data_IF_732702512060
#
_entry.id   IF_732702512060
#
_cell.length_a   1.000
_cell.length_b   1.000
_cell.length_c   1.000
_cell.angle_alpha   90.00
_cell.angle_beta   90.00
_cell.angle_gamma   90.00
#
_symmetry.space_group_name_H-M   'P 1'
#
loop_
_entity.id
_entity.type
_entity.pdbx_description
1 polymer ?
#
# COMPACT_ATOMS: atom_id res chain seq x y z
N UNK A 1 -4.02 1.06 13.34
CA UNK A 1 -5.13 0.51 12.14
C UNK A 1 -5.19 1.02 11.06
N UNK A 2 -5.78 0.93 10.11
CA UNK A 2 -6.33 1.45 8.78
C UNK A 2 -7.42 2.35 9.28
N UNK A 3 -7.18 3.42 8.61
CA UNK A 3 -7.78 4.38 8.81
C UNK A 3 -10.08 4.23 8.98
N UNK A 4 -9.74 3.49 8.02
CA UNK A 4 -11.15 2.67 8.09
C UNK A 4 -11.78 2.21 9.07
N UNK A 5 -10.67 1.58 9.48
CA UNK A 5 -10.96 0.16 10.83
C UNK A 5 -11.16 1.23 12.40
N UNK A 6 -9.93 2.54 12.20
CA UNK A 6 -10.48 3.06 13.69
C UNK A 6 -11.67 3.89 13.47
N UNK A 7 -12.00 4.03 12.58
CA UNK A 7 -13.61 4.96 12.08
C UNK A 7 -14.20 3.61 12.42
N UNK A 8 -14.48 2.88 12.60
CA UNK A 8 -15.37 1.67 12.78
C UNK A 8 -15.48 1.26 14.38
N UNK A 9 -14.25 1.34 14.73
CA UNK A 9 -13.87 1.38 16.30
C UNK A 9 -14.81 2.48 16.93
N UNK A 10 -14.41 3.69 16.62
CA UNK A 10 -14.75 5.07 17.19
C UNK A 10 -16.58 5.07 16.88
N UNK A 11 -17.26 4.58 15.77
CA UNK A 11 -18.16 4.60 15.28
C UNK A 11 -18.95 3.12 16.48
N UNK A 12 -18.63 2.47 16.84
CA UNK A 12 -18.45 1.00 17.37
C UNK A 12 -18.78 1.25 18.57
N UNK A 13 -18.32 1.99 19.53
CA UNK A 13 -17.79 2.31 20.89
C UNK A 13 -18.89 3.56 21.02
N UNK A 14 -19.21 4.66 20.50
CA UNK A 14 -19.62 5.63 20.60
C UNK A 14 -19.96 6.36 21.57
N UNK A 15 -18.70 6.58 22.22
CA UNK A 15 -18.23 7.48 23.29
C UNK A 15 -17.10 7.39 23.64
N UNK A 16 -16.34 8.42 24.01
CA UNK A 16 -15.12 8.93 24.59
C UNK A 16 -14.19 7.82 25.57
N UNK A 17 -13.05 7.32 25.97
CA UNK A 17 -12.54 6.90 26.77
C UNK A 17 -11.02 7.27 26.72
N UNK A 18 -11.23 8.12 28.31
CA UNK A 18 -9.38 8.90 28.49
C UNK A 18 -8.48 7.83 28.43
N UNK A 19 -8.56 6.43 27.99
CA UNK A 19 -7.68 5.59 28.49
C UNK A 19 -7.77 4.90 27.09
N UNK A 20 -8.09 5.69 25.38
CA UNK A 20 -7.65 5.02 24.62
C UNK A 20 -7.22 6.06 23.66
N UNK A 21 -5.99 5.70 23.21
CA UNK A 21 -5.19 6.40 22.08
C UNK A 21 -5.71 5.05 20.74
N UNK A 22 -5.77 5.97 20.00
CA UNK A 22 -5.91 5.19 18.71
C UNK A 22 -5.33 6.11 17.52
N UNK A 23 -4.08 5.40 16.51
CA UNK A 23 -3.29 5.75 15.83
C UNK A 23 -3.57 4.80 14.75
N UNK A 24 -3.83 5.75 13.36
CA UNK A 24 -3.76 5.55 11.94
C UNK A 24 -2.39 5.47 10.86
N UNK A 25 -2.79 5.10 9.80
CA UNK A 25 -1.23 5.49 8.85
C UNK A 25 -1.88 6.31 7.47
N UNK A 26 -1.11 6.69 7.14
CA UNK A 26 -1.37 7.13 5.47
C UNK A 26 -1.89 5.77 4.55
N UNK A 27 -3.34 5.66 4.24
CA UNK A 27 -3.09 4.79 3.36
C UNK A 27 -3.39 4.42 1.90
N UNK A 28 -2.64 4.16 1.60
CA UNK A 28 -3.03 3.80 0.43
C UNK A 28 -4.23 3.29 -0.25
N UNK A 29 -4.71 2.13 0.17
CA UNK A 29 -5.75 0.88 0.33
C UNK A 29 -5.35 -0.55 0.56
N UNK A 30 -5.99 -1.20 0.59
CA UNK A 30 -5.92 -2.33 0.98
C UNK A 30 -6.43 -3.92 -0.14
N UNK A 31 -5.21 -4.46 -1.03
CA UNK A 31 -5.26 -5.50 -1.58
C UNK A 31 -6.62 -6.57 -1.17
N UNK A 32 -7.14 -7.31 -2.87
CA UNK A 32 -7.59 -8.41 -1.91
C UNK A 32 -7.47 -9.32 -1.54
N UNK A 33 -7.47 -10.34 -0.59
CA UNK A 33 -7.02 -11.47 -0.03
C UNK A 33 -6.84 -12.35 -0.94
N UNK A 34 -8.48 -12.53 -1.99
CA UNK A 34 -8.10 -13.58 -2.61
C UNK A 34 -6.86 -13.10 -3.72
N UNK A 35 -6.64 -12.19 -3.89
CA UNK A 35 -5.55 -12.09 -5.01
C UNK A 35 -4.00 -12.21 -4.33
N UNK A 36 -3.87 -12.01 -3.46
CA UNK A 36 -3.00 -12.33 -2.39
C UNK A 36 -2.42 -13.37 -2.05
N UNK A 37 -3.32 -14.21 -1.91
CA UNK A 37 -2.95 -16.30 -1.30
C UNK A 37 -2.71 -16.44 -2.78
N UNK A 38 -3.41 -15.84 -3.78
CA UNK A 38 -3.05 -16.42 -5.30
C UNK A 38 -1.98 -16.64 -5.71
N UNK A 39 -1.16 -15.28 -5.64
CA UNK A 39 0.42 -14.69 -6.07
C UNK A 39 1.04 -15.37 -4.97
N UNK A 40 0.86 -15.84 -3.54
CA UNK A 40 1.93 -16.48 -2.83
C UNK A 40 1.98 -17.73 -3.11
N UNK A 41 1.03 -18.42 -3.53
CA UNK A 41 0.93 -19.73 -3.50
C UNK A 41 1.36 -19.66 -4.56
N UNK A 42 1.41 -19.43 -6.20
CA UNK A 42 2.40 -19.19 -7.57
C UNK A 42 3.72 -19.27 -7.55
N UNK A 43 4.11 -18.40 -6.36
CA UNK A 43 5.60 -18.41 -5.96
C UNK A 43 5.82 -19.06 -5.54
N UNK A 44 5.25 -19.78 -4.23
CA UNK A 44 5.92 -20.76 -3.79
C UNK A 44 5.26 -22.29 -4.25
N UNK A 45 4.79 -22.58 -5.10
CA UNK A 45 5.05 -23.50 -6.35
C UNK A 45 5.82 -23.55 -6.96
N UNK A 46 6.44 -21.46 -8.05
CA UNK A 46 7.69 -21.46 -8.53
C UNK A 46 9.02 -21.88 -8.10
N UNK A 47 8.90 -22.07 -6.68
CA UNK A 47 9.98 -22.78 -5.68
C UNK A 47 9.88 -23.94 -5.15
N UNK A 48 9.04 -24.87 -5.63
CA UNK A 48 8.38 -26.14 -5.13
C UNK A 48 8.51 -25.81 -3.83
N UNK A 49 8.03 -25.01 -2.76
CA UNK A 49 7.84 -25.68 -2.04
C UNK A 49 6.96 -24.83 -1.30
N UNK A 50 5.88 -25.51 -0.39
CA UNK A 50 4.36 -25.47 0.51
C UNK A 50 4.41 -24.53 1.03
N UNK A 51 5.49 -23.09 1.34
CA UNK A 51 5.00 -22.34 2.25
C UNK A 51 6.70 -21.35 1.95
N UNK A 52 6.25 -20.02 1.68
CA UNK A 52 6.94 -18.77 2.25
C UNK A 52 6.73 -17.95 3.44
N UNK A 53 7.98 -17.83 3.60
CA UNK A 53 8.25 -17.09 5.19
C UNK A 53 8.79 -15.86 4.94
N UNK A 54 8.78 -14.93 6.31
CA UNK A 54 9.38 -13.73 6.52
C UNK A 54 8.99 -12.33 5.02
N UNK A 55 8.09 -12.58 4.47
CA UNK A 55 7.08 -11.88 3.96
C UNK A 55 7.31 -10.22 4.27
N UNK A 56 8.17 -9.59 3.55
CA UNK A 56 7.98 -8.09 3.90
C UNK A 56 7.84 -7.12 2.29
N UNK A 57 6.69 -6.93 2.16
CA UNK A 57 5.95 -6.15 1.22
C UNK A 57 7.16 -4.64 0.62
N UNK A 58 8.16 -4.05 1.88
CA UNK A 58 8.84 -3.00 2.25
C UNK A 58 9.76 -2.78 2.56
N UNK A 59 10.98 -4.23 2.25
CA UNK A 59 11.77 -4.01 2.34
C UNK A 59 12.69 -3.23 2.25
N UNK A 60 13.64 -1.79 3.05
CA UNK A 60 14.27 -1.04 2.77
C UNK A 60 15.97 -1.47 2.83
N UNK A 61 15.94 -2.72 2.80
CA UNK A 61 17.46 -2.50 2.83
C UNK A 61 18.35 -2.16 1.27
N UNK A 62 18.04 -2.09 0.26
CA UNK A 62 18.60 -1.29 -0.61
C UNK A 62 18.16 0.31 -0.75
N UNK A 63 17.93 1.14 0.31
CA UNK A 63 16.95 1.98 0.45
C UNK A 63 15.67 2.24 0.92
N UNK A 64 15.10 3.43 1.29
CA UNK A 64 13.53 3.67 1.66
C UNK A 64 12.82 4.18 0.18
N UNK A 65 13.29 4.66 -0.76
CA UNK A 65 12.72 5.58 -2.08
C UNK A 65 12.74 3.81 -3.04
N UNK A 66 13.89 3.13 -3.06
CA UNK A 66 14.60 1.67 -3.81
C UNK A 66 13.66 0.50 -3.04
N UNK A 67 13.29 0.61 -2.41
CA UNK A 67 12.17 -0.03 -1.46
C UNK A 67 12.01 -2.05 -2.51
N UNK A 68 12.35 -2.91 -1.23
CA UNK A 68 11.97 -4.26 -2.28
C UNK A 68 10.79 -5.12 -1.54
N UNK A 69 10.37 -6.10 -2.14
CA UNK A 69 8.89 -7.11 -2.10
C UNK A 69 10.50 -7.94 -1.33
N UNK A 70 10.07 -8.67 -0.60
CA UNK A 70 11.00 -10.24 -0.36
C UNK A 70 10.78 -10.95 0.08
N UNK A 71 10.90 -12.14 0.67
CA UNK A 71 10.31 -13.73 1.09
C UNK A 71 11.62 -14.33 1.29
N UNK A 72 11.30 -15.47 2.34
CA UNK A 72 12.56 -16.61 2.59
C UNK A 72 11.70 -17.93 2.27
N UNK A 73 12.59 -18.87 1.58
CA UNK A 73 11.80 -20.36 1.86
C UNK A 73 12.75 -21.21 2.43
N UNK A 74 12.83 -22.26 2.85
CA UNK A 74 13.80 -23.76 2.97
C UNK A 74 13.64 -24.31 1.65
N UNK A 75 14.74 -24.31 0.96
CA UNK A 75 15.13 -25.15 -0.23
C UNK A 75 15.32 -26.80 0.37
N UNK A 76 15.39 -27.49 -0.55
CA UNK A 76 15.68 -29.45 0.06
C UNK A 76 16.65 -29.86 0.80
N UNK A 77 17.56 -29.22 0.33
CA UNK A 77 18.80 -29.15 1.67
C UNK A 77 18.40 -28.31 3.09
N UNK A 78 17.47 -27.59 3.49
CA UNK A 78 16.76 -26.99 4.37
C UNK A 78 17.70 -26.08 4.49
N UNK A 79 18.00 -25.38 3.94
CA UNK A 79 18.83 -24.15 3.81
C UNK A 79 17.70 -22.88 3.57
N UNK A 80 18.15 -21.76 4.60
CA UNK A 80 17.12 -20.47 3.91
C UNK A 80 17.56 -19.37 3.14
N UNK A 81 16.25 -19.37 2.22
CA UNK A 81 16.98 -18.65 0.74
C UNK A 81 15.98 -17.42 0.57
N UNK A 82 16.45 -16.16 0.58
CA UNK A 82 15.95 -14.94 0.79
C UNK A 82 15.87 -14.56 -0.85
N UNK A 83 14.98 -14.52 -0.86
CA UNK A 83 14.69 -13.70 -2.66
C UNK A 83 14.04 -12.16 -2.17
N UNK A 84 14.83 -11.06 -2.58
CA UNK A 84 14.53 -9.62 -3.05
C UNK A 84 14.10 -9.27 -4.34
N UNK A 85 13.39 -8.87 -4.60
CA UNK A 85 12.61 -7.89 -5.87
C UNK A 85 12.21 -6.46 -6.00
N UNK A 86 12.96 -5.54 -6.37
CA UNK A 86 12.92 -4.17 -6.08
C UNK A 86 10.91 -4.15 -6.83
N UNK A 87 10.35 -3.38 -5.98
CA UNK A 87 8.73 -3.30 -5.82
C UNK A 87 8.29 -2.91 -7.58
N UNK A 88 9.09 -2.51 -8.09
CA UNK A 88 9.12 -1.60 -9.71
C UNK A 88 9.15 -2.76 -10.45
N UNK A 89 9.89 -4.18 -10.26
CA UNK A 89 9.68 -5.03 -10.65
C UNK A 89 9.13 -6.48 -10.35
N UNK A 90 8.80 -6.34 -9.22
CA UNK A 90 7.82 -7.34 -8.42
C UNK A 90 6.73 -7.53 -9.19
N UNK A 91 6.22 -8.56 -9.69
CA UNK A 91 4.65 -8.79 -10.35
C UNK A 91 3.48 -7.97 -8.70
N UNK A 92 3.38 -8.22 -7.69
CA UNK A 92 2.16 -8.32 -7.06
C UNK A 92 2.17 -6.40 -7.07
N UNK A 93 3.79 -5.94 -6.81
CA UNK A 93 4.07 -4.46 -6.14
C UNK A 93 3.34 -3.78 -7.22
N UNK A 94 3.87 -3.99 -8.89
CA UNK A 94 3.02 -3.66 -9.75
C UNK A 94 1.57 -3.46 -9.96
N UNK A 95 1.06 -4.86 -9.84
CA UNK A 95 -0.55 -4.70 -9.66
C UNK A 95 -0.91 -3.95 -8.80
N UNK A 96 -0.47 -3.77 -7.26
CA UNK A 96 -0.40 -3.48 -6.69
C UNK A 96 -0.83 -1.89 -6.59
N UNK A 97 0.32 -1.19 -6.89
CA UNK A 97 0.55 0.54 -7.26
C UNK A 97 -0.11 1.02 -8.41
N UNK A 98 -0.75 0.16 -9.54
CA UNK A 98 -1.25 0.30 -10.35
C UNK A 98 -3.10 0.25 -9.97
N UNK A 99 -3.40 0.22 -8.76
CA UNK A 99 -4.45 -0.12 -8.06
C UNK A 99 -5.63 -0.67 -8.82
N UNK A 100 -5.48 -1.78 -9.42
CA UNK A 100 -5.97 -2.67 -9.62
C UNK A 100 -6.77 -3.65 -8.93
N UNK A 101 -6.33 -4.05 -7.82
CA UNK A 101 -6.36 -5.21 -6.96
C UNK A 101 -7.65 -4.11 -5.75
N UNK A 102 -7.34 -3.39 -5.22
CA UNK A 102 -7.58 -2.97 -4.32
C UNK A 102 -9.17 -2.99 -3.87
N UNK A 103 -9.47 -3.16 -2.61
CA UNK A 103 -11.20 -3.40 -2.32
C UNK A 103 -11.71 -2.19 -2.72
N UNK A 104 -12.65 -2.50 -3.04
CA UNK A 104 -13.83 -1.16 -3.59
C UNK A 104 -14.07 -0.36 -2.75
N UNK A 105 -14.41 -0.23 -1.59
CA UNK A 105 -14.17 0.66 -0.73
C UNK A 105 -13.26 1.74 -0.73
N UNK A 106 -11.61 0.83 -0.97
CA UNK A 106 -10.88 1.81 -0.53
C UNK A 106 -10.69 3.01 -1.77
N UNK A 107 -11.74 3.30 -3.03
CA UNK A 107 -11.58 3.71 -4.08
C UNK A 107 -12.67 5.17 -3.71
N UNK A 108 -13.44 4.77 -2.39
CA UNK A 108 -14.46 5.65 -2.04
C UNK A 108 -14.15 5.62 -0.45
N UNK A 109 -13.21 5.93 -0.22
CA UNK A 109 -12.78 5.68 1.32
C UNK A 109 -13.65 7.16 2.23
N UNK A 110 -14.35 6.80 3.51
CA UNK A 110 -14.75 7.74 4.14
C UNK A 110 -13.77 8.04 5.31
N UNK A 111 -12.83 7.43 5.39
CA UNK A 111 -11.73 8.09 6.59
C UNK A 111 -10.56 8.81 6.17
N UNK A 112 -10.60 9.01 4.72
CA UNK A 112 -10.13 10.06 3.96
C UNK A 112 -9.96 11.58 5.07
N UNK A 113 -8.56 12.34 5.06
CA UNK A 113 -8.95 13.73 5.08
C UNK A 113 -9.14 14.03 6.88
N UNK A 114 -8.45 13.31 7.51
CA UNK A 114 -9.09 12.92 8.85
C UNK A 114 -9.94 12.65 9.82
N UNK A 115 -10.56 12.31 8.68
CA UNK A 115 -11.98 11.60 9.57
C UNK A 115 -12.32 10.24 9.79
N UNK A 116 -11.39 9.91 9.71
CA UNK A 116 -11.25 8.55 11.02
C UNK A 116 -11.06 8.64 12.26
N UNK A 117 -11.48 10.33 12.72
CA UNK A 117 -11.35 10.27 14.48
C UNK A 117 -9.92 9.23 14.56
N UNK A 118 -9.09 8.83 14.39
CA UNK A 118 -7.67 8.63 15.10
C UNK A 118 -7.25 10.26 15.46
N UNK A 119 -6.40 9.59 16.89
CA UNK A 119 -5.42 10.43 17.57
C UNK A 119 -4.39 10.88 16.68
N UNK A 120 -3.87 10.00 16.53
CA UNK A 120 -2.53 10.14 15.69
C UNK A 120 -2.89 9.36 14.61
N UNK A 121 -2.32 10.49 13.05
CA UNK A 121 -1.67 9.68 12.05
C UNK A 121 -0.78 9.38 11.82
N UNK A 122 0.38 8.31 11.29
CA UNK A 122 1.31 8.36 10.64
C UNK A 122 1.73 7.57 9.39
N UNK A 123 3.62 8.03 8.48
CA UNK A 123 2.80 7.86 7.31
C UNK A 123 4.59 8.15 6.94
N UNK A 124 4.74 7.32 5.92
CA UNK A 124 6.12 8.33 5.36
C UNK A 124 6.22 9.72 4.44
N UNK A 125 6.99 10.38 4.65
CA UNK A 125 6.65 11.53 4.24
C UNK A 125 7.57 11.76 2.81
N UNK A 126 6.36 11.43 1.82
CA UNK A 126 7.17 11.32 0.40
C UNK A 126 7.07 12.74 -0.08
N UNK A 127 8.39 13.39 -1.33
CA UNK A 127 8.44 14.10 -1.27
C UNK A 127 9.34 15.24 -0.68
N UNK A 128 10.45 14.61 0.76
CA UNK A 128 11.21 14.84 1.91
C UNK A 128 12.39 15.83 0.85
N UNK A 129 12.34 15.17 0.20
CA UNK A 129 13.78 15.25 -0.82
C UNK A 129 13.69 16.33 -1.32
N UNK A 130 12.61 17.16 -2.03
CA UNK A 130 12.25 18.02 -2.31
C UNK A 130 12.08 19.57 -1.29
N UNK A 131 11.46 19.09 -0.85
CA UNK A 131 10.97 19.94 0.08
C UNK A 131 11.61 20.37 1.56
N UNK A 132 12.17 19.46 1.78
CA UNK A 132 13.85 19.28 3.12
C UNK A 132 14.83 18.41 2.90
N UNK A 133 15.31 18.51 1.91
CA UNK A 133 16.44 17.74 1.45
C UNK A 133 17.10 17.96 2.80
N UNK A 134 17.87 18.33 3.30
CA UNK A 134 18.41 18.47 5.03
C UNK A 134 17.93 17.37 5.93
N UNK A 135 16.77 16.59 5.69
CA UNK A 135 16.71 15.45 6.34
C UNK A 135 16.41 13.94 5.55
N UNK A 136 16.59 14.29 4.37
CA UNK A 136 16.76 12.90 3.41
C UNK A 136 17.97 12.52 3.32
N UNK A 137 17.82 11.57 4.30
CA UNK A 137 19.17 10.12 4.50
C UNK A 137 18.92 8.81 3.89
N UNK A 138 18.11 8.82 2.84
CA UNK A 138 17.54 7.35 2.13
C UNK A 138 17.08 6.41 3.46
N UNK A 139 17.17 6.39 4.60
CA UNK A 139 16.26 5.68 5.33
C UNK A 139 15.40 5.77 5.90
N UNK A 140 14.55 7.19 5.09
CA UNK A 140 13.00 7.47 5.64
C UNK A 140 12.64 8.15 6.78
N UNK A 141 11.95 9.17 6.34
CA UNK A 141 11.13 10.80 7.07
C UNK A 141 9.97 10.07 7.51
N UNK A 142 9.59 9.80 8.93
CA UNK A 142 8.57 9.85 9.22
C UNK A 142 7.54 10.91 9.52
N UNK A 143 6.66 10.69 8.83
CA UNK A 143 5.55 11.85 8.92
C UNK A 143 4.76 11.36 10.33
N UNK A 144 4.58 12.94 10.90
CA UNK A 144 2.99 12.44 11.85
C UNK A 144 2.60 13.27 12.20
N UNK A 145 0.83 12.95 11.67
CA UNK A 145 -0.23 13.94 12.02
C UNK A 145 -0.71 14.07 13.60
N UNK A 146 -0.77 14.98 14.10
CA UNK A 146 -1.79 14.76 15.87
C UNK A 146 -2.70 15.34 15.63
N UNK A 147 -3.71 14.57 16.07
CA UNK A 147 -5.15 15.62 16.18
C UNK A 147 -5.46 15.78 17.93
N UNK A 148 -5.13 15.29 18.67
CA UNK A 148 -5.14 15.18 19.69
C UNK A 148 -3.83 15.59 20.29
N UNK A 149 -3.47 17.21 21.15
CA UNK A 149 -2.45 17.06 21.69
C UNK A 149 -1.75 16.58 22.82
N UNK A 150 -2.97 16.02 23.35
CA UNK A 150 -2.59 14.82 24.79
C UNK A 150 -2.31 13.51 24.37
N UNK A 151 -1.93 13.31 23.51
CA UNK A 151 -1.29 12.07 22.54
C UNK A 151 0.26 12.40 22.05
N UNK A 152 0.49 13.79 21.89
CA UNK A 152 1.63 13.88 21.75
C UNK A 152 2.99 12.78 22.91
N UNK A 153 3.91 11.80 22.09
CA UNK A 153 4.46 11.11 22.46
C UNK A 153 6.28 11.93 23.20
N UNK A 154 6.73 11.72 24.00
CA UNK A 154 8.07 12.45 24.52
C UNK A 154 8.78 12.40 23.06
N UNK A 155 9.05 12.63 21.91
CA UNK A 155 9.76 13.01 21.08
C UNK A 155 10.34 14.46 20.29
N UNK A 156 11.27 14.30 19.96
CA UNK A 156 11.85 15.40 19.08
C UNK A 156 10.96 15.19 17.70
N UNK A 157 10.48 16.69 17.51
CA UNK A 157 9.65 16.23 16.25
C UNK A 157 9.88 17.77 15.43
N UNK A 158 10.29 17.59 14.03
CA UNK A 158 9.92 19.60 13.38
C UNK A 158 9.03 19.72 13.07
N UNK A 159 8.39 20.52 13.12
CA UNK A 159 6.84 21.04 12.88
C UNK A 159 6.81 21.26 11.35
N UNK A 160 6.24 21.17 10.17
CA UNK A 160 5.77 21.46 8.85
C UNK A 160 4.65 21.75 8.22
N UNK A 161 4.54 22.24 7.41
CA UNK A 161 3.25 23.19 6.77
C UNK A 161 2.57 21.75 6.61
N UNK A 162 1.48 21.82 6.92
CA UNK A 162 0.21 20.42 5.90
C UNK A 162 0.14 20.48 4.79
N UNK A 163 0.25 21.62 4.17
CA UNK A 163 -0.17 21.79 2.30
C UNK A 163 1.50 20.97 2.24
N UNK A 164 2.75 21.26 2.41
CA UNK A 164 4.15 20.63 1.80
C UNK A 164 3.82 18.82 2.54
N UNK A 165 3.02 18.73 3.54
CA UNK A 165 2.95 17.20 4.10
C UNK A 165 1.69 16.87 2.48
N UNK A 166 0.68 17.40 1.95
CA UNK A 166 0.08 16.75 1.40
C UNK A 166 0.31 16.89 -0.09
N UNK A 167 0.91 17.67 -0.25
CA UNK A 167 1.70 17.98 -1.71
C UNK A 167 2.44 16.28 -2.36
N UNK A 168 3.67 15.80 -1.01
CA UNK A 168 3.80 14.75 -0.84
C UNK A 168 3.38 13.14 -0.89
N UNK A 169 2.04 13.34 -0.28
CA UNK A 169 1.19 12.54 0.04
C UNK A 169 -0.51 12.51 -0.22
N UNK A 170 -0.66 12.23 -1.46
CA UNK A 170 -1.98 12.48 -2.03
C UNK A 170 -3.23 11.64 -1.14
N UNK A 171 -2.69 10.51 -0.40
CA UNK A 171 -3.18 9.62 0.27
C UNK A 171 -3.66 9.98 1.49
N UNK A 172 -3.41 11.09 1.94
CA UNK A 172 -3.73 11.93 3.12
C UNK A 172 -5.46 12.27 2.83
N UNK A 173 -5.94 13.28 1.68
CA UNK A 173 -6.70 13.88 1.89
C UNK A 173 -7.78 12.82 0.89
N UNK A 174 -7.23 12.12 0.05
CA UNK A 174 -8.02 11.74 -0.97
C UNK A 174 -7.98 10.14 -1.03
N UNK A 175 -8.59 9.61 -1.71
CA UNK A 175 -9.22 8.06 -2.26
C UNK A 175 -8.19 7.53 -4.05
N UNK A 176 -7.59 6.70 -3.72
CA UNK A 176 -6.64 6.15 -5.01
C UNK A 176 -8.16 6.39 -6.31
N UNK A 177 -7.82 6.77 -7.14
CA UNK A 177 -8.45 6.54 -8.33
C UNK A 177 -8.66 5.07 -8.92
N UNK A 178 -10.02 5.07 -8.84
CA UNK A 178 -10.31 3.61 -9.65
C UNK A 178 -10.19 3.60 -10.95
N UNK A 179 -9.20 2.55 -11.56
CA UNK A 179 -8.83 2.02 -12.92
C UNK A 179 -10.28 1.23 -13.01
N UNK A 180 -11.14 1.54 -13.09
CA UNK A 180 -12.54 0.90 -13.33
C UNK A 180 -12.36 -0.10 -14.79
N UNK A 181 -12.12 -0.57 -15.78
CA UNK A 181 -11.81 -0.58 -17.05
C UNK A 181 -10.91 -1.64 -16.78
N UNK A 182 -9.33 -1.10 -16.38
CA UNK A 182 -8.24 -1.97 -16.26
C UNK A 182 -8.92 -3.04 -15.19
N UNK A 183 -8.77 -2.74 -14.12
CA UNK A 183 -9.60 -3.53 -13.10
C UNK A 183 -10.66 -4.69 -13.52
N UNK A 184 -11.67 -4.35 -14.18
CA UNK A 184 -12.68 -4.86 -14.70
C UNK A 184 -12.25 -6.43 -15.62
N UNK A 185 -10.91 -5.54 -16.44
CA UNK A 185 -9.95 -6.85 -17.50
C UNK A 185 -8.99 -7.64 -16.54
N UNK A 186 -8.66 -7.18 -15.29
CA UNK A 186 -7.97 -7.61 -14.72
C UNK A 186 -8.66 -8.94 -14.05
N UNK A 187 -9.88 -8.63 -13.49
CA UNK A 187 -10.41 -9.85 -12.50
C UNK A 187 -11.40 -11.19 -13.57
N UNK A 188 -11.30 -10.24 -14.55
CA UNK A 188 -11.87 -11.13 -16.11
C UNK A 188 -11.08 -12.11 -16.47
N UNK A 189 -9.71 -11.52 -16.69
CA UNK A 189 -8.57 -12.57 -17.30
C UNK A 189 -8.06 -13.67 -16.24
N UNK A 190 -7.97 -12.70 -14.53
CA UNK A 190 -7.79 -13.63 -13.71
C UNK A 190 -8.23 -14.97 -13.31
N UNK A 191 -10.47 -14.50 -13.51
CA UNK A 191 -11.41 -15.90 -13.52
C UNK A 191 -10.92 -17.25 -14.61
N UNK A 192 -10.70 -16.63 -15.89
CA UNK A 192 -10.36 -17.42 -17.06
C UNK A 192 -8.93 -18.27 -17.20
N UNK A 193 -8.07 -17.49 -16.63
CA UNK A 193 -6.70 -17.94 -16.41
C UNK A 193 -6.04 -18.66 -15.28
N UNK A 194 -6.94 -18.27 -14.21
CA UNK A 194 -6.73 -19.22 -12.85
C UNK A 194 -5.31 -18.86 -12.19
N UNK A 195 -4.89 -17.49 -12.60
CA UNK A 195 -3.05 -17.66 -12.47
C UNK A 195 -2.77 -15.76 -12.32
N UNK A 196 -2.58 -15.63 -11.56
CA UNK A 196 -2.28 -14.05 -11.39
C UNK A 196 -1.14 -13.96 -11.99
N UNK A 197 -0.09 -14.58 -12.40
CA UNK A 197 1.40 -14.09 -13.11
C UNK A 197 0.94 -13.78 -14.19
N UNK A 198 0.15 -15.05 -14.68
CA UNK A 198 -0.24 -14.97 -16.59
C UNK A 198 -1.23 -13.46 -16.03
N UNK A 199 -2.05 -13.55 -15.20
CA UNK A 199 -3.10 -12.32 -15.94
C UNK A 199 -2.28 -11.18 -15.39
N UNK A 200 -1.24 -10.69 -15.00
CA UNK A 200 -0.70 -9.58 -14.61
C UNK A 200 0.21 -9.46 -15.97
N UNK A 201 0.89 -10.28 -16.12
CA UNK A 201 1.18 -9.79 -17.46
C UNK A 201 0.58 -9.57 -18.58
N UNK A 202 -0.57 -10.75 -18.83
CA UNK A 202 -1.37 -10.00 -20.03
C UNK A 202 -1.99 -8.49 -20.00
N UNK A 203 -1.98 -8.23 -18.71
CA UNK A 203 -2.77 -6.91 -18.19
C UNK A 203 -1.61 -5.74 -18.11
N UNK A 204 -0.80 -5.74 -17.71
CA UNK A 204 0.36 -5.02 -17.31
C UNK A 204 1.12 -4.77 -18.85
N UNK A 205 1.01 -5.64 -19.77
CA UNK A 205 1.84 -5.24 -21.17
C UNK A 205 1.63 -4.47 -21.74
N UNK A 206 2.47 -3.47 -22.28
CA UNK A 206 2.17 -2.23 -22.96
C UNK A 206 1.58 -2.10 -24.04
N UNK A 207 0.71 -3.62 -24.76
CA UNK A 207 0.23 -3.63 -26.03
C UNK A 207 -0.99 -2.10 -26.12
N UNK A 208 -1.48 -2.29 -27.57
CA UNK A 208 -2.49 -1.88 -27.91
C UNK A 208 -4.13 -1.97 -26.81
N UNK A 209 -4.30 -3.37 -26.06
CA UNK A 209 -5.12 -3.48 -25.68
C UNK A 209 -5.09 -2.84 -24.04
N UNK A 210 -3.53 -2.94 -23.69
CA UNK A 210 -3.03 -2.33 -22.31
C UNK A 210 -3.53 -0.54 -22.58
N UNK A 211 -3.70 -0.02 -23.82
CA UNK A 211 -3.70 1.39 -24.16
C UNK A 211 -5.09 2.10 -24.61
N UNK A 212 -5.96 0.57 -24.81
CA UNK A 212 -7.06 1.24 -24.96
C UNK A 212 -7.57 1.10 -23.36
N UNK A 213 -7.44 -0.10 -22.64
CA UNK A 213 -8.06 0.37 -21.38
C UNK A 213 -7.95 1.23 -20.83
N UNK A 214 -6.34 2.13 -20.86
CA UNK A 214 -6.11 3.30 -20.00
C UNK A 214 -6.67 4.18 -20.64
N UNK A 215 -7.10 3.93 -21.80
CA UNK A 215 -8.25 5.17 -22.52
C UNK A 215 -9.13 5.52 -21.94
N UNK A 216 -10.12 4.30 -21.44
CA UNK A 216 -11.55 4.37 -20.98
C UNK A 216 -11.30 4.22 -19.15
N UNK A 217 -9.97 3.90 -18.59
CA UNK A 217 -9.84 4.26 -17.51
C UNK A 217 -10.25 6.10 -17.64
N UNK A 218 -9.60 7.11 -18.39
CA UNK A 218 -9.36 8.29 -18.23
C UNK A 218 -10.85 8.83 -18.75
N UNK A 219 -11.76 7.69 -19.33
CA UNK A 219 -13.53 8.35 -20.10
C UNK A 219 -14.02 8.43 -18.77
N UNK A 220 -13.79 7.38 -18.05
CA UNK A 220 -14.60 7.41 -16.32
C UNK A 220 -14.29 8.19 -15.47
N UNK A 221 -13.66 8.95 -15.72
CA UNK A 221 -13.25 9.50 -14.38
C UNK A 221 -14.08 10.66 -14.62
#
# INVERSE_FOLDING_TARGET
GTPCQILGLKLFLRKHYSNLLTVDFVCHGVPSPMVWRKYISEEADLRGVKMLSNINCRDKSSGWKCYSFSYQYADDKNNNIKVSTRFDENMYMKVFLSNLTLRSSCYCCPAKAGRSLSDITIGDFWGIDRLYPEFDDDKGVSLVMIYNPLSLPACDFIEVSYDDVVQGNYCIENSVPSPIASRYRFFRVLSRKNSFIKTSNIVLSRNLIYKFFRLLDKLLK
#
